data_IF_484596773180
#
_entry.id   IF_484596773180
#
_cell.length_a   1.000
_cell.length_b   1.000
_cell.length_c   1.000
_cell.angle_alpha   90.00
_cell.angle_beta   90.00
_cell.angle_gamma   90.00
#
_symmetry.space_group_name_H-M   'P 1'
#
loop_
_entity.id
_entity.type
_entity.pdbx_description
1 polymer ?
#
# COMPACT_ATOMS: atom_id res chain seq x y z
N UNK A 1 -14.02 8.28 -13.54
CA UNK A 1 -13.58 7.40 -14.10
C UNK A 1 -12.07 7.04 -14.14
N UNK A 2 -11.78 5.76 -13.21
CA UNK A 2 -10.16 5.18 -12.99
C UNK A 2 -9.61 4.23 -14.40
N UNK A 3 -9.43 5.28 -15.28
CA UNK A 3 -8.86 4.33 -17.03
C UNK A 3 -7.83 3.96 -16.18
N UNK A 4 -7.70 2.51 -16.25
CA UNK A 4 -6.62 1.39 -16.14
C UNK A 4 -5.45 1.99 -16.23
N UNK A 5 -4.87 1.45 -14.82
CA UNK A 5 -3.74 0.64 -15.01
C UNK A 5 -3.83 -0.59 -15.46
N UNK A 6 -3.18 -1.05 -16.60
CA UNK A 6 -2.92 -2.53 -17.51
C UNK A 6 -2.52 -3.28 -16.28
N UNK A 7 -3.81 -3.77 -15.75
CA UNK A 7 -3.68 -5.35 -14.94
C UNK A 7 -2.07 -5.97 -15.26
N UNK A 8 -1.90 -6.16 -16.13
CA UNK A 8 0.07 -6.57 -16.67
C UNK A 8 0.85 -5.63 -15.68
N UNK A 9 0.92 -4.58 -16.02
CA UNK A 9 1.91 -3.76 -15.37
C UNK A 9 2.02 -4.04 -13.97
N UNK A 10 0.98 -3.61 -13.42
CA UNK A 10 0.87 -4.08 -11.77
C UNK A 10 1.25 -5.30 -11.20
N UNK A 11 0.94 -6.43 -12.25
CA UNK A 11 1.60 -7.66 -11.75
C UNK A 11 2.71 -7.93 -11.69
N UNK A 12 3.56 -7.41 -12.95
CA UNK A 12 5.04 -7.34 -13.29
C UNK A 12 5.67 -7.09 -12.15
N UNK A 13 4.77 -5.35 -11.43
CA UNK A 13 5.67 -4.98 -10.38
C UNK A 13 5.40 -5.17 -9.33
N UNK A 14 4.01 -6.45 -8.93
CA UNK A 14 4.34 -7.00 -7.72
C UNK A 14 5.46 -8.10 -7.78
N UNK A 15 5.23 -8.85 -8.76
CA UNK A 15 6.56 -9.82 -8.47
C UNK A 15 8.04 -9.39 -8.76
N UNK A 16 8.41 -8.51 -9.52
CA UNK A 16 9.47 -7.73 -9.32
C UNK A 16 10.00 -7.34 -7.66
N UNK A 17 8.71 -7.12 -6.66
CA UNK A 17 8.51 -6.58 -5.56
C UNK A 17 8.63 -7.70 -5.11
N UNK A 18 8.46 -9.17 -5.03
CA UNK A 18 8.05 -10.29 -4.42
C UNK A 18 9.63 -10.45 -4.26
N UNK A 19 10.38 -10.79 -5.84
CA UNK A 19 11.80 -10.92 -5.65
C UNK A 19 13.09 -10.09 -5.43
N UNK A 20 12.92 -9.16 -4.82
CA UNK A 20 13.05 -8.12 -4.54
C UNK A 20 13.23 -8.64 -2.77
N UNK A 21 12.09 -9.03 -2.36
CA UNK A 21 11.94 -8.69 -1.00
C UNK A 21 11.91 -10.39 -0.25
N UNK A 22 12.35 -11.54 -1.21
CA UNK A 22 12.77 -12.74 -1.22
C UNK A 22 14.09 -12.31 -1.16
N UNK A 23 14.72 -11.32 -0.89
CA UNK A 23 15.99 -11.13 -1.24
C UNK A 23 17.32 -10.47 0.13
N UNK A 24 15.86 -10.15 0.78
CA UNK A 24 15.78 -9.07 2.04
C UNK A 24 15.98 -10.19 3.38
N UNK A 25 16.41 -10.11 4.34
CA UNK A 25 16.48 -10.88 5.57
C UNK A 25 14.90 -10.84 6.17
N UNK A 26 14.24 -12.25 6.38
CA UNK A 26 13.22 -12.34 7.07
C UNK A 26 12.79 -11.56 8.35
N UNK A 27 11.66 -10.66 8.37
CA UNK A 27 11.25 -9.36 9.36
C UNK A 27 11.34 -10.54 10.50
N UNK A 28 11.79 -9.94 12.09
CA UNK A 28 11.75 -10.22 12.86
C UNK A 28 10.45 -9.90 13.19
N UNK A 29 10.32 -10.02 14.32
CA UNK A 29 9.03 -9.19 14.90
C UNK A 29 9.26 -8.01 15.36
N UNK A 30 8.51 -7.34 15.72
CA UNK A 30 8.38 -5.77 16.46
C UNK A 30 9.72 -5.59 17.73
N UNK A 31 10.62 -5.14 16.84
CA UNK A 31 11.53 -4.57 17.31
C UNK A 31 11.82 -3.18 16.73
N UNK A 32 12.11 -2.14 17.27
CA UNK A 32 12.75 -0.70 16.59
C UNK A 32 14.60 -1.18 17.00
N UNK A 33 14.72 -1.22 15.66
CA UNK A 33 16.79 -1.38 15.80
C UNK A 33 16.42 0.54 15.26
N UNK A 34 17.36 0.77 16.59
CA UNK A 34 18.36 2.17 16.21
C UNK A 34 19.50 2.00 15.37
N UNK A 35 19.52 2.56 14.08
CA UNK A 35 20.39 2.79 13.08
C UNK A 35 20.14 2.62 12.00
N UNK A 36 19.15 3.71 11.41
CA UNK A 36 19.20 3.92 9.88
C UNK A 36 18.17 3.08 9.22
N UNK A 37 17.15 3.42 9.64
CA UNK A 37 16.44 3.18 8.15
C UNK A 37 14.65 3.90 9.02
N UNK A 38 14.22 4.48 7.45
CA UNK A 38 12.65 5.31 7.31
C UNK A 38 11.88 4.90 8.55
N UNK A 39 10.31 5.60 8.67
CA UNK A 39 9.51 5.08 9.75
C UNK A 39 8.86 3.46 8.59
N UNK A 40 9.38 2.56 8.95
CA UNK A 40 8.23 1.90 8.43
C UNK A 40 7.62 1.34 9.58
N UNK A 41 6.28 1.01 9.08
CA UNK A 41 4.58 0.46 9.87
C UNK A 41 4.31 -0.54 9.76
N UNK A 42 4.58 -1.26 9.63
CA UNK A 42 3.70 -2.65 9.92
C UNK A 42 2.45 -2.60 10.87
N UNK A 43 1.33 -2.64 9.86
CA UNK A 43 -0.50 -2.69 10.58
C UNK A 43 -1.11 -3.83 10.36
N UNK A 44 -1.64 -4.34 11.00
CA UNK A 44 -3.11 -5.58 11.23
C UNK A 44 -4.27 -4.72 10.48
N UNK A 45 -4.92 -5.40 9.95
CA UNK A 45 -6.34 -4.90 9.48
C UNK A 45 -7.24 -6.48 9.71
N UNK A 46 -8.73 -6.00 9.97
CA UNK A 46 -9.47 -7.08 10.17
C UNK A 46 -10.06 -8.35 8.50
N UNK A 47 -9.88 -7.00 7.54
CA UNK A 47 -10.56 -8.00 6.54
C UNK A 47 -9.89 -6.69 4.81
N UNK A 48 -9.24 -7.49 4.26
CA UNK A 48 -8.80 -6.82 2.77
C UNK A 48 -10.63 -6.81 2.38
N UNK A 49 -10.40 -5.19 1.40
CA UNK A 49 -11.69 -4.56 0.56
C UNK A 49 -12.70 -4.55 1.37
N UNK A 50 -12.91 -4.46 3.08
CA UNK A 50 -13.70 -3.92 3.76
C UNK A 50 -13.83 -2.60 3.98
N UNK A 51 -14.92 -1.84 4.25
CA UNK A 51 -14.69 -0.28 4.32
C UNK A 51 -14.31 -0.02 5.74
N UNK A 52 -14.28 -0.55 6.93
CA UNK A 52 -13.37 -1.04 7.95
C UNK A 52 -12.14 -0.40 7.84
N UNK A 53 -11.61 -1.30 7.50
CA UNK A 53 -9.81 -1.83 6.78
C UNK A 53 -9.38 -0.28 6.37
N UNK A 54 -10.45 -0.21 4.97
CA UNK A 54 -9.65 1.08 4.40
C UNK A 54 -9.95 2.57 5.07
N UNK A 55 -10.88 2.66 5.84
CA UNK A 55 -11.13 4.00 6.75
C UNK A 55 -9.85 3.89 7.82
N UNK A 56 -9.53 2.39 8.19
CA UNK A 56 -8.32 2.34 9.01
C UNK A 56 -7.00 2.37 8.75
N UNK A 57 -6.89 1.75 7.23
CA UNK A 57 -5.61 2.11 6.61
C UNK A 57 -5.28 3.30 6.06
N UNK A 58 -6.24 4.36 5.39
CA UNK A 58 -6.52 6.05 5.05
C UNK A 58 -6.06 6.52 6.44
N UNK A 59 -6.65 6.37 7.59
CA UNK A 59 -5.80 7.11 9.26
C UNK A 59 -4.11 6.84 8.89
N UNK A 60 -3.71 5.69 9.02
CA UNK A 60 -2.74 5.72 9.24
C UNK A 60 -1.95 6.05 8.37
N UNK A 61 -2.08 6.11 7.20
CA UNK A 61 -1.27 6.83 5.81
C UNK A 61 -1.47 8.49 6.51
N UNK A 62 -2.32 9.25 6.51
CA UNK A 62 -2.37 10.28 7.14
C UNK A 62 -1.49 10.64 7.72
N UNK A 63 -1.45 9.98 9.32
CA UNK A 63 -0.38 10.26 10.19
C UNK A 63 0.83 9.91 10.02
N UNK A 64 0.89 8.84 8.86
CA UNK A 64 2.53 8.52 8.32
C UNK A 64 2.71 9.73 7.86
N UNK A 65 1.90 10.31 6.84
CA UNK A 65 2.39 11.29 5.93
C UNK A 65 2.50 12.89 6.94
N UNK A 66 1.86 12.87 7.58
CA UNK A 66 2.17 13.59 8.55
C UNK A 66 3.61 14.09 9.18
N UNK A 67 3.55 12.81 9.94
CA UNK A 67 5.20 12.21 10.36
C UNK A 67 6.65 12.11 9.45
N UNK A 68 6.15 11.79 8.53
CA UNK A 68 7.41 11.74 7.35
C UNK A 68 7.85 13.22 7.21
N UNK A 69 8.85 14.32 7.66
CA UNK A 69 9.85 14.94 7.22
C UNK A 69 11.09 14.93 6.46
N UNK A 70 11.41 15.75 5.58
CA UNK A 70 12.52 15.72 5.18
C UNK A 70 12.61 15.16 3.76
N UNK A 71 14.03 14.25 3.49
CA UNK A 71 14.13 13.06 2.54
C UNK A 71 13.15 12.29 2.52
N UNK A 72 13.33 11.46 3.78
CA UNK A 72 13.13 9.88 4.39
C UNK A 72 11.56 9.69 3.72
N UNK A 73 11.65 8.24 2.66
CA UNK A 73 10.50 7.98 2.57
C UNK A 73 9.65 7.31 3.58
N UNK A 74 8.34 7.54 4.48
CA UNK A 74 7.75 6.86 4.67
C UNK A 74 7.26 5.18 4.09
N UNK A 75 7.21 4.17 4.93
CA UNK A 75 6.44 3.05 4.39
C UNK A 75 5.81 2.45 5.47
N UNK A 76 4.31 2.14 5.04
CA UNK A 76 3.19 1.51 5.50
C UNK A 76 3.30 0.18 4.90
N UNK A 77 3.36 -0.76 5.09
CA UNK A 77 2.33 -2.65 5.03
C UNK A 77 1.51 -2.85 6.03
N UNK A 78 0.71 -3.00 5.38
CA UNK A 78 -1.12 -3.50 5.49
C UNK A 78 -0.66 -4.82 5.64
N UNK A 79 -1.22 -5.32 6.41
CA UNK A 79 -1.33 -6.68 6.64
C UNK A 79 -2.67 -7.21 7.29
N UNK A 80 -3.74 -8.15 6.50
CA UNK A 80 -4.61 -8.31 6.48
C UNK A 80 -5.26 -9.74 6.69
N UNK A 81 -6.29 -10.10 7.98
CA UNK A 81 -6.30 -10.92 8.27
C UNK A 81 -7.35 -12.15 7.37
N UNK A 82 -8.20 -11.44 6.46
CA UNK A 82 -8.90 -11.95 6.24
C UNK A 82 -9.28 -11.30 4.77
N UNK A 83 -10.40 -11.55 3.69
CA UNK A 83 -10.35 -13.03 3.25
C UNK A 83 -9.12 -13.80 3.37
N UNK A 84 -9.17 -15.06 3.28
CA UNK A 84 -8.38 -16.14 2.33
C UNK A 84 -8.31 -15.68 1.45
N UNK A 85 -7.55 -15.54 0.62
CA UNK A 85 -7.21 -15.62 -0.75
C UNK A 85 -6.96 -17.09 -1.42
N UNK A 86 -8.18 -16.81 -2.47
CA UNK A 86 -8.18 -17.96 -3.07
C UNK A 86 -7.39 -18.44 -4.58
N UNK A 87 -7.21 -16.84 -4.86
CA UNK A 87 -6.61 -16.90 -6.29
C UNK A 87 -6.08 -15.60 -6.18
N UNK A 88 -5.15 -15.30 -7.14
CA UNK A 88 -4.34 -13.84 -7.52
C UNK A 88 -5.78 -12.90 -8.26
N UNK A 89 -6.65 -13.35 -8.92
CA UNK A 89 -7.77 -12.61 -9.75
C UNK A 89 -8.53 -11.77 -8.50
N UNK A 90 -8.98 -13.16 -7.45
CA UNK A 90 -9.41 -12.73 -6.45
C UNK A 90 -8.68 -11.76 -5.25
N UNK A 91 -7.46 -11.78 -5.12
CA UNK A 91 -6.97 -10.63 -4.54
C UNK A 91 -6.71 -9.47 -5.03
N UNK A 92 -6.77 -9.25 -6.53
CA UNK A 92 -6.62 -8.00 -7.36
C UNK A 92 -8.04 -7.56 -7.07
N UNK A 93 -9.10 -7.97 -7.24
CA UNK A 93 -10.44 -7.60 -6.99
C UNK A 93 -10.73 -6.98 -5.78
N UNK A 94 -10.61 -7.24 -4.83
CA UNK A 94 -10.35 -7.01 -3.33
C UNK A 94 -9.41 -6.24 -2.92
N UNK A 95 -8.58 -5.91 -3.71
CA UNK A 95 -7.22 -4.82 -3.86
C UNK A 95 -8.02 -3.89 -4.18
N UNK A 96 -8.25 -3.46 -5.83
CA UNK A 96 -8.72 -2.60 -6.32
C UNK A 96 -10.57 -1.83 -5.16
N UNK A 97 -11.26 -3.30 -4.83
CA UNK A 97 -11.87 -2.27 -3.87
C UNK A 97 -10.96 -1.64 -2.81
N UNK A 98 -10.38 -2.44 -2.44
CA UNK A 98 -9.95 -1.65 -1.11
C UNK A 98 -9.66 0.08 -1.74
N UNK A 99 -8.57 0.08 -2.75
CA UNK A 99 -8.09 1.41 -2.63
C UNK A 99 -9.34 2.13 -4.00
N UNK A 100 -10.36 1.95 -3.71
CA UNK A 100 -11.40 2.91 -4.14
C UNK A 100 -12.20 3.05 -3.39
N UNK A 101 -12.64 2.14 -2.35
CA UNK A 101 -13.05 2.58 -0.84
C UNK A 101 -12.17 3.97 -0.18
N UNK A 102 -10.78 3.14 -0.03
CA UNK A 102 -10.07 4.41 0.56
C UNK A 102 -9.89 5.63 -0.65
N UNK A 103 -10.18 5.66 -1.38
CA UNK A 103 -9.85 7.43 -2.69
C UNK A 103 -11.56 7.97 -1.88
N UNK A 104 -12.70 6.76 -2.00
CA UNK A 104 -13.98 7.86 -1.86
C UNK A 104 -14.16 8.11 -0.20
N UNK A 105 -13.31 7.70 1.09
CA UNK A 105 -12.90 8.47 2.09
C UNK A 105 -12.03 9.53 2.11
N UNK A 106 -10.58 9.13 1.28
CA UNK A 106 -10.14 10.52 1.31
C UNK A 106 -10.63 11.52 0.56
N UNK A 107 -10.91 11.46 -0.83
CA UNK A 107 -11.72 12.82 -1.55
C UNK A 107 -12.53 13.91 -0.55
N UNK A 108 -13.05 13.33 0.73
CA UNK A 108 -14.36 13.91 1.57
C UNK A 108 -13.33 14.98 2.35
N UNK A 109 -11.75 14.86 2.34
CA UNK A 109 -11.15 15.51 3.40
C UNK A 109 -9.75 16.37 2.33
N UNK A 110 -9.12 15.47 1.38
CA UNK A 110 -8.27 16.09 0.97
C UNK A 110 -8.45 16.19 -0.51
N UNK A 111 -7.86 17.18 -0.99
CA UNK A 111 -7.72 16.93 -2.92
C UNK A 111 -6.82 15.61 -3.37
N UNK A 112 -7.01 15.58 -4.33
CA UNK A 112 -5.94 14.74 -5.27
C UNK A 112 -4.82 15.50 -5.35
N UNK A 113 -3.45 15.00 -5.37
CA UNK A 113 -1.92 15.09 -5.08
C UNK A 113 -1.80 15.29 -6.51
N UNK A 114 -1.62 16.82 -7.17
CA UNK A 114 -1.16 16.97 -8.31
C UNK A 114 -0.26 16.22 -8.89
N UNK A 115 0.75 16.30 -8.41
CA UNK A 115 1.73 14.87 -8.48
C UNK A 115 1.46 12.89 -9.01
N UNK A 116 0.04 13.24 -8.42
CA UNK A 116 -0.45 11.67 -8.78
C UNK A 116 -1.31 11.65 -10.06
N UNK A 117 -1.09 13.11 -10.74
CA UNK A 117 -1.70 12.82 -11.95
C UNK A 117 -1.11 11.79 -13.13
N UNK A 118 -1.63 11.56 -14.03
CA UNK A 118 -0.88 10.58 -15.13
C UNK A 118 0.23 11.86 -16.07
N UNK A 119 1.18 11.15 -16.10
CA UNK A 119 2.91 11.58 -16.88
C UNK A 119 3.64 12.77 -15.58
N UNK A 120 2.73 12.73 -14.25
CA UNK A 120 4.00 13.70 -13.29
C UNK A 120 4.96 12.85 -13.03
N UNK A 121 4.89 11.57 -12.65
CA UNK A 121 5.64 10.59 -12.54
C UNK A 121 6.20 9.42 -12.85
N UNK A 122 7.19 9.02 -12.99
CA UNK A 122 7.88 7.61 -13.75
C UNK A 122 7.19 6.34 -13.15
N UNK A 123 5.99 6.26 -12.29
CA UNK A 123 5.65 5.14 -11.83
C UNK A 123 3.89 5.38 -11.45
N UNK A 124 3.21 5.05 -11.24
CA UNK A 124 1.69 5.01 -10.96
C UNK A 124 1.70 5.21 -9.68
N UNK A 125 0.98 5.99 -8.95
CA UNK A 125 0.99 6.83 -8.03
C UNK A 125 -0.35 6.36 -7.12
N UNK A 126 -0.93 6.42 -6.40
CA UNK A 126 -2.57 6.69 -5.36
C UNK A 126 -2.20 7.90 -4.64
N UNK A 127 -3.18 8.39 -4.56
CA UNK A 127 -3.20 9.48 -3.78
C UNK A 127 -3.89 9.53 -2.28
N UNK A 128 -3.52 9.76 -1.57
CA UNK A 128 -4.21 9.71 0.03
C UNK A 128 -3.52 11.17 0.77
N UNK A 129 -4.46 11.43 1.40
CA UNK A 129 -3.93 12.53 2.32
C UNK A 129 -3.23 13.44 1.58
N UNK A 130 -3.79 14.15 0.33
CA UNK A 130 -3.10 15.28 -0.62
C UNK A 130 -1.26 14.60 -1.04
N UNK A 131 -1.37 12.92 -0.82
CA UNK A 131 -0.08 12.97 -1.02
C UNK A 131 0.16 11.91 -2.34
N UNK A 132 1.38 11.47 -3.00
CA UNK A 132 1.60 9.98 -3.81
C UNK A 132 1.84 9.16 -2.72
N UNK A 133 1.40 8.04 -3.31
CA UNK A 133 2.24 6.67 -2.81
C UNK A 133 2.23 5.86 -3.98
N UNK A 134 2.98 4.94 -3.98
CA UNK A 134 3.10 3.93 -4.92
C UNK A 134 2.90 2.56 -3.78
N UNK A 135 1.84 1.75 -4.61
CA UNK A 135 1.01 1.00 -3.61
C UNK A 135 1.82 -0.62 -4.51
N UNK A 136 1.82 -1.52 -3.79
CA UNK A 136 2.04 -3.06 -4.29
C UNK A 136 1.11 -3.95 -3.68
N UNK A 137 0.59 -4.66 -4.13
CA UNK A 137 -0.23 -5.72 -3.55
C UNK A 137 0.91 -6.87 -3.19
N UNK A 138 0.09 -8.09 -2.28
CA UNK A 138 1.25 -9.24 -2.46
C UNK A 138 0.44 -10.46 -1.67
N UNK A 139 0.11 -11.48 -2.04
CA UNK A 139 0.34 -12.67 -1.27
C UNK A 139 0.87 -13.42 -1.43
N UNK A 140 1.33 -14.00 0.10
CA UNK A 140 2.47 -14.49 0.02
C UNK A 140 2.36 -16.39 0.16
N UNK A 141 3.00 -16.91 -0.92
CA UNK A 141 2.89 -18.49 -1.36
C UNK A 141 2.75 -19.36 -0.32
N UNK A 142 1.97 -19.54 0.81
CA UNK A 142 1.89 -19.95 2.00
C UNK A 142 0.22 -20.22 2.33
N UNK A 143 -0.39 -21.12 2.35
CA UNK A 143 -1.82 -21.05 2.44
C UNK A 143 -2.37 -20.64 3.77
N UNK A 144 -1.34 -20.04 4.63
CA UNK A 144 -1.23 -19.08 6.36
C UNK A 144 -0.53 -18.02 6.03
N UNK A 145 -0.75 -17.43 4.93
CA UNK A 145 -0.19 -16.37 4.67
C UNK A 145 -1.42 -14.98 4.84
N UNK A 146 -1.16 -14.36 5.61
CA UNK A 146 -2.45 -13.03 5.12
C UNK A 146 -1.88 -12.06 3.73
N UNK A 147 -3.33 -11.20 3.15
CA UNK A 147 -2.54 -10.49 2.04
C UNK A 147 -2.43 -9.35 2.49
N UNK A 148 -1.28 -8.50 2.28
CA UNK A 148 -0.28 -7.31 2.25
C UNK A 148 -0.66 -6.32 1.00
N UNK A 149 -0.73 -4.87 1.57
CA UNK A 149 -0.63 -3.62 0.65
C UNK A 149 0.15 -2.87 1.04
N UNK A 150 1.47 -2.97 0.62
CA UNK A 150 2.89 -2.20 0.50
C UNK A 150 2.20 -0.86 0.22
N UNK A 151 2.73 0.67 1.27
CA UNK A 151 2.34 1.70 0.79
C UNK A 151 3.65 2.14 1.06
N UNK A 152 4.51 3.62 0.24
CA UNK A 152 5.86 3.81 0.07
C UNK A 152 5.34 5.31 -0.30
N UNK A 153 5.66 6.16 0.63
CA UNK A 153 5.53 7.65 0.24
C UNK A 153 6.85 8.19 -1.00
N UNK A 154 6.57 8.75 -1.76
CA UNK A 154 7.14 9.61 -2.78
C UNK A 154 7.92 10.86 -2.52
N UNK A 155 9.26 10.89 -3.09
CA UNK A 155 9.74 12.23 -2.61
C UNK A 155 8.86 13.47 -3.65
N UNK A 156 8.65 14.01 -3.04
CA UNK A 156 7.83 15.42 -3.74
C UNK A 156 8.88 15.91 -4.99
#
# INVERSE_FOLDING_TARGET
>A
MLHALATDDFLKAVDEFDRNARRGPPLPGNSCRKGGRWPERVRFYPALGSAKSAMAVCRDLWALGAAVKGEAPGTLVAVFQGPSIQSARQFEALMWRQLQTMHGVDARQFDWAASARPGSLARPVFSIGGRPWLVRGSVPASDQAWPRIVFQSQRG
#
